data_IF_522570090503
#
_entry.id   IF_522570090503
#
_cell.length_a   1.000
_cell.length_b   1.000
_cell.length_c   1.000
_cell.angle_alpha   90.00
_cell.angle_beta   90.00
_cell.angle_gamma   90.00
#
_symmetry.space_group_name_H-M   'P 1'
#
loop_
_entity.id
_entity.type
_entity.pdbx_description
1 polymer ?
#
# COMPACT_ATOMS: atom_id res chain seq x y z
N UNK A 1 25.46 -4.54 16.73
CA UNK A 1 26.07 -6.09 17.08
C UNK A 1 25.84 -6.69 15.62
N UNK A 2 26.75 -7.29 14.77
CA UNK A 2 26.37 -8.20 13.22
C UNK A 2 25.98 -9.52 14.16
N UNK A 3 24.93 -9.98 14.13
CA UNK A 3 24.70 -11.68 14.75
C UNK A 3 25.65 -12.48 13.54
N UNK A 4 26.33 -13.23 14.61
CA UNK A 4 27.04 -14.45 13.67
C UNK A 4 26.07 -14.85 12.70
N UNK A 5 26.66 -14.91 11.66
CA UNK A 5 25.78 -15.52 10.24
C UNK A 5 26.19 -17.16 9.93
N UNK A 6 24.57 -17.41 10.31
CA UNK A 6 24.76 -18.79 9.88
C UNK A 6 24.89 -19.54 8.42
N UNK A 7 25.26 -20.75 8.31
CA UNK A 7 25.79 -21.22 6.61
C UNK A 7 25.07 -22.47 6.99
N UNK A 8 24.75 -22.56 6.19
CA UNK A 8 23.82 -23.98 5.62
C UNK A 8 23.99 -24.41 4.48
N UNK A 9 24.44 -25.96 3.83
CA UNK A 9 24.28 -26.64 2.79
C UNK A 9 23.63 -27.28 2.53
N UNK A 10 22.53 -27.42 1.66
CA UNK A 10 21.73 -27.92 0.97
C UNK A 10 22.33 -29.26 0.05
N UNK A 11 21.74 -30.16 0.06
CA UNK A 11 22.13 -31.30 -0.83
C UNK A 11 21.94 -30.74 -2.48
N UNK A 12 22.83 -31.68 -3.50
CA UNK A 12 22.51 -31.23 -4.67
C UNK A 12 21.49 -32.21 -5.47
N UNK A 13 21.11 -33.34 -4.77
CA UNK A 13 20.12 -34.14 -5.08
C UNK A 13 19.11 -34.34 -3.91
N UNK A 14 18.10 -34.88 -4.25
CA UNK A 14 17.42 -35.76 -2.96
C UNK A 14 16.83 -36.88 -3.46
N UNK A 15 16.31 -37.41 -2.81
CA UNK A 15 15.41 -39.24 -3.65
C UNK A 15 14.36 -38.74 -3.72
N UNK A 16 13.60 -39.39 -4.76
CA UNK A 16 12.52 -38.95 -4.77
C UNK A 16 11.40 -40.14 -3.57
N UNK A 17 10.32 -39.52 -3.58
CA UNK A 17 9.53 -39.88 -2.39
C UNK A 17 9.04 -41.35 -2.55
N UNK A 18 8.41 -41.85 -3.80
CA UNK A 18 8.59 -43.08 -4.73
C UNK A 18 9.61 -44.00 -4.99
N UNK A 19 10.78 -43.59 -4.38
CA UNK A 19 12.25 -44.48 -4.50
C UNK A 19 11.90 -45.50 -3.41
N UNK A 20 12.16 -46.67 -4.03
CA UNK A 20 12.56 -48.14 -2.87
C UNK A 20 13.87 -47.95 -2.35
N UNK A 21 14.61 -47.72 -3.12
CA UNK A 21 16.27 -48.04 -3.03
C UNK A 21 16.96 -46.44 -2.50
N UNK A 22 18.07 -46.67 -1.47
CA UNK A 22 18.65 -45.54 -1.16
C UNK A 22 19.63 -45.14 -2.25
N UNK A 23 19.23 -43.54 -2.25
CA UNK A 23 20.27 -43.04 -3.17
C UNK A 23 21.89 -42.22 -3.02
N UNK A 24 22.71 -43.02 -3.63
CA UNK A 24 24.17 -43.17 -2.97
C UNK A 24 24.80 -42.52 -3.97
N UNK A 25 26.16 -41.65 -3.44
CA UNK A 25 26.92 -40.28 -3.75
C UNK A 25 27.30 -41.31 -5.32
N UNK A 26 27.78 -42.17 -5.50
CA UNK A 26 27.93 -42.44 -6.92
C UNK A 26 26.99 -42.96 -8.06
N UNK A 27 25.48 -42.60 -7.60
CA UNK A 27 24.69 -42.88 -8.28
C UNK A 27 24.13 -41.31 -9.13
N UNK A 28 24.59 -40.35 -7.87
CA UNK A 28 24.62 -39.01 -8.22
C UNK A 28 25.53 -38.09 -8.62
N UNK A 29 26.72 -38.83 -9.32
CA UNK A 29 28.28 -38.78 -9.89
C UNK A 29 28.05 -39.44 -11.32
N UNK A 30 27.56 -40.71 -11.21
CA UNK A 30 27.42 -41.05 -12.05
C UNK A 30 26.07 -40.52 -13.24
N UNK A 31 24.76 -39.92 -12.74
CA UNK A 31 23.85 -38.99 -13.50
C UNK A 31 24.63 -38.11 -13.90
N UNK A 32 25.34 -36.93 -13.32
CA UNK A 32 25.20 -35.79 -13.28
C UNK A 32 26.41 -36.63 -14.79
N UNK A 33 27.32 -37.41 -14.84
CA UNK A 33 28.15 -37.76 -15.87
C UNK A 33 27.36 -38.06 -16.73
N UNK A 34 26.28 -39.23 -16.79
CA UNK A 34 25.38 -39.22 -18.14
C UNK A 34 25.07 -37.91 -18.57
N UNK A 35 24.47 -37.22 -17.72
CA UNK A 35 23.73 -36.21 -18.30
C UNK A 35 24.63 -35.36 -19.16
N UNK A 36 26.29 -35.27 -18.18
CA UNK A 36 27.20 -34.13 -19.21
C UNK A 36 27.93 -35.01 -20.29
N UNK A 37 27.83 -36.17 -20.32
CA UNK A 37 28.32 -36.97 -21.66
C UNK A 37 26.81 -37.01 -22.92
N UNK A 38 25.72 -36.43 -22.37
CA UNK A 38 24.64 -36.65 -23.46
C UNK A 38 24.84 -35.37 -23.67
N UNK A 39 25.04 -34.03 -23.02
CA UNK A 39 25.09 -32.67 -23.73
C UNK A 39 26.47 -32.23 -24.56
N UNK A 40 27.36 -33.01 -24.29
CA UNK A 40 28.70 -33.08 -24.56
C UNK A 40 28.91 -33.02 -26.31
N UNK A 41 29.40 -32.11 -26.93
CA UNK A 41 29.85 -32.14 -28.79
C UNK A 41 30.43 -33.33 -28.60
N UNK A 42 29.76 -34.29 -29.42
CA UNK A 42 31.00 -35.32 -30.31
C UNK A 42 30.79 -35.16 -31.77
N UNK A 43 32.37 -35.13 -31.93
CA UNK A 43 33.04 -35.31 -33.65
C UNK A 43 33.41 -33.97 -33.29
N UNK A 44 34.58 -33.93 -34.73
CA UNK A 44 35.24 -33.07 -35.44
C UNK A 44 34.15 -31.97 -35.57
N UNK A 45 34.20 -30.80 -35.16
CA UNK A 45 33.34 -29.52 -35.98
C UNK A 45 34.28 -29.45 -37.56
N UNK A 46 33.42 -30.03 -38.35
CA UNK A 46 33.77 -29.64 -39.57
C UNK A 46 34.21 -28.28 -40.09
N UNK A 47 33.67 -27.64 -39.71
CA UNK A 47 33.81 -25.96 -40.24
C UNK A 47 34.87 -25.06 -39.36
N UNK A 48 35.34 -25.64 -37.84
CA UNK A 48 36.32 -25.24 -36.80
C UNK A 48 37.54 -26.08 -36.34
N UNK A 49 37.52 -27.23 -37.08
CA UNK A 49 38.16 -28.56 -36.62
C UNK A 49 38.43 -28.68 -35.26
N UNK A 50 37.68 -28.36 -34.31
CA UNK A 50 38.13 -28.29 -33.01
C UNK A 50 37.62 -30.08 -32.74
N UNK A 51 38.29 -30.31 -31.73
CA UNK A 51 38.30 -31.49 -30.97
C UNK A 51 37.45 -32.14 -30.55
N UNK A 52 36.76 -32.89 -30.05
CA UNK A 52 35.18 -33.75 -29.67
C UNK A 52 35.71 -33.33 -28.18
N UNK A 53 34.81 -32.79 -27.36
CA UNK A 53 35.39 -32.18 -26.02
C UNK A 53 35.43 -33.67 -25.24
N UNK A 54 36.10 -33.68 -24.78
CA UNK A 54 36.30 -34.64 -23.04
C UNK A 54 36.15 -33.75 -21.62
N UNK A 55 35.48 -35.25 -21.05
CA UNK A 55 35.25 -34.67 -19.93
C UNK A 55 35.99 -34.91 -18.88
N UNK A 56 37.36 -34.02 -18.06
CA UNK A 56 38.16 -34.57 -17.35
C UNK A 56 38.04 -34.63 -16.34
N UNK A 57 37.22 -33.82 -15.51
CA UNK A 57 36.81 -33.88 -14.28
C UNK A 57 35.16 -33.27 -14.08
N UNK A 58 34.59 -33.86 -12.83
CA UNK A 58 33.64 -33.32 -12.33
C UNK A 58 33.72 -32.80 -10.55
N UNK A 59 33.20 -31.37 -10.72
CA UNK A 59 33.68 -30.71 -9.44
C UNK A 59 31.88 -29.99 -9.06
N UNK A 60 31.91 -29.75 -7.81
CA UNK A 60 30.54 -29.51 -7.24
C UNK A 60 30.93 -28.53 -6.77
N UNK A 61 30.16 -27.41 -7.12
CA UNK A 61 30.42 -25.95 -6.78
C UNK A 61 29.25 -25.07 -5.63
N UNK A 62 29.10 -24.54 -4.38
CA UNK A 62 28.10 -24.41 -3.65
C UNK A 62 27.71 -22.78 -4.25
N UNK A 63 26.30 -22.77 -4.61
CA UNK A 63 25.82 -21.26 -5.08
C UNK A 63 25.13 -20.67 -3.65
N UNK A 64 25.74 -19.77 -3.65
CA UNK A 64 25.54 -18.97 -2.90
C UNK A 64 23.73 -18.14 -2.34
N UNK A 65 23.12 -18.48 -2.17
CA UNK A 65 21.81 -18.38 -1.32
C UNK A 65 21.88 -17.24 0.09
N UNK A 66 21.00 -16.33 -0.31
CA UNK A 66 21.39 -15.16 1.57
C UNK A 66 19.87 -15.21 1.57
N UNK A 67 19.55 -15.87 3.05
CA UNK A 67 18.18 -15.35 3.55
C UNK A 67 18.44 -14.27 4.71
N UNK A 68 17.41 -13.46 4.69
CA UNK A 68 17.31 -12.14 5.62
C UNK A 68 16.26 -12.29 6.16
N UNK A 69 16.02 -11.86 7.55
CA UNK A 69 15.56 -12.19 8.81
C UNK A 69 14.68 -10.51 7.93
N UNK A 70 13.74 -10.56 8.08
CA UNK A 70 12.54 -8.96 7.73
C UNK A 70 11.39 -9.03 8.45
N UNK A 71 10.98 -8.57 10.12
CA UNK A 71 10.40 -8.70 10.29
C UNK A 71 9.54 -10.12 10.42
N UNK A 72 8.50 -10.56 10.31
CA UNK A 72 7.65 -11.74 10.50
C UNK A 72 8.04 -12.71 9.40
N UNK A 73 8.72 -12.54 8.49
CA UNK A 73 9.01 -13.25 7.36
C UNK A 73 10.67 -13.45 7.02
N UNK A 74 11.21 -14.04 6.06
CA UNK A 74 12.40 -13.72 5.42
C UNK A 74 12.44 -13.66 3.80
N UNK A 75 13.60 -12.72 3.66
CA UNK A 75 13.49 -12.70 2.25
C UNK A 75 15.00 -13.51 1.75
N UNK A 76 14.27 -14.31 0.56
CA UNK A 76 15.64 -15.36 -0.41
C UNK A 76 15.95 -13.97 -1.43
N UNK A 77 17.43 -14.26 -1.35
CA UNK A 77 18.63 -13.61 -2.13
C UNK A 77 19.18 -14.23 -2.76
N UNK A 78 19.12 -14.53 -4.28
CA UNK A 78 20.21 -14.89 -5.20
C UNK A 78 21.46 -13.80 -4.92
N UNK A 79 22.68 -14.68 -4.74
CA UNK A 79 24.13 -13.81 -4.49
C UNK A 79 24.77 -13.61 -5.76
N UNK A 80 24.39 -13.74 -6.59
CA UNK A 80 24.72 -13.40 -7.91
C UNK A 80 24.11 -12.35 -8.34
N UNK A 81 22.72 -12.09 -8.07
CA UNK A 81 22.04 -11.24 -8.36
C UNK A 81 21.60 -11.38 -10.08
N UNK A 82 21.29 -12.59 -10.82
CA UNK A 82 20.70 -12.92 -11.74
C UNK A 82 19.09 -12.76 -11.55
N UNK A 83 18.74 -13.40 -10.39
CA UNK A 83 17.18 -13.05 -10.46
C UNK A 83 17.03 -11.80 -9.41
N UNK A 84 16.10 -10.73 -9.78
CA UNK A 84 15.65 -9.47 -9.75
C UNK A 84 13.96 -9.03 -9.38
N UNK A 85 13.73 -8.29 -8.12
CA UNK A 85 12.33 -8.65 -8.71
C UNK A 85 11.66 -6.76 -8.45
N UNK A 86 11.14 -6.57 -9.41
CA UNK A 86 10.32 -5.13 -9.77
C UNK A 86 9.44 -4.85 -9.32
N UNK A 87 9.11 -4.07 -8.22
CA UNK A 87 7.76 -3.59 -8.17
C UNK A 87 7.37 -2.29 -8.65
N UNK A 88 5.76 -1.51 -8.86
CA UNK A 88 5.58 -0.68 -9.21
C UNK A 88 4.80 -0.16 -8.18
N UNK A 89 4.66 1.27 -7.55
CA UNK A 89 3.60 1.62 -7.13
C UNK A 89 3.50 2.67 -6.81
N UNK A 90 2.18 3.80 -6.89
CA UNK A 90 1.30 4.71 -7.31
C UNK A 90 2.05 6.00 -6.78
N UNK A 91 2.18 7.04 -6.76
CA UNK A 91 2.58 8.22 -6.38
C UNK A 91 1.13 9.20 -6.16
N UNK A 92 1.37 9.10 -4.81
CA UNK A 92 -0.17 10.35 -4.02
C UNK A 92 -0.38 11.35 -4.68
N UNK A 93 -1.05 12.25 -4.93
CA UNK A 93 -1.53 13.88 -5.36
C UNK A 93 -0.69 14.12 -3.47
N UNK A 94 -0.44 15.39 -3.19
CA UNK A 94 0.26 15.98 -2.29
C UNK A 94 -1.17 15.71 -0.70
N UNK A 95 -1.13 14.97 0.04
CA UNK A 95 -1.80 15.34 0.94
C UNK A 95 -1.64 15.88 1.88
N UNK A 96 -0.53 17.02 2.31
CA UNK A 96 -0.83 17.56 3.26
C UNK A 96 -1.10 19.27 2.42
N UNK A 97 -1.30 19.19 1.28
CA UNK A 97 -1.51 20.40 0.34
C UNK A 97 -3.33 20.59 0.79
N UNK A 98 -3.52 19.18 0.35
CA UNK A 98 -4.82 18.95 0.97
C UNK A 98 -5.28 19.53 2.16
N UNK A 99 -4.82 19.58 3.14
CA UNK A 99 -4.82 18.94 4.29
C UNK A 99 -4.99 20.74 5.13
N UNK A 100 -3.65 21.20 4.70
CA UNK A 100 -3.77 23.11 4.42
C UNK A 100 -5.04 23.61 3.96
N UNK A 101 -5.16 23.44 2.57
CA UNK A 101 -5.93 24.36 2.14
C UNK A 101 -7.57 24.04 2.65
N UNK A 102 -7.60 23.16 3.23
CA UNK A 102 -8.99 22.28 3.98
C UNK A 102 -9.33 23.01 5.27
N UNK A 103 -8.01 22.88 6.02
CA UNK A 103 -8.09 24.21 7.14
C UNK A 103 -8.11 25.46 6.98
N UNK A 104 -7.54 26.12 6.22
CA UNK A 104 -7.63 27.50 5.32
C UNK A 104 -8.63 28.04 5.12
N UNK A 105 -9.67 27.38 4.77
CA UNK A 105 -11.10 27.85 4.37
C UNK A 105 -11.87 27.49 5.16
N UNK A 106 -11.64 26.64 6.26
CA UNK A 106 -13.28 26.18 7.43
C UNK A 106 -13.45 27.33 8.10
N UNK A 107 -12.30 28.35 8.22
CA UNK A 107 -13.23 30.06 8.65
C UNK A 107 -14.53 30.38 7.81
N UNK A 108 -14.42 29.81 6.76
CA UNK A 108 -16.06 30.77 6.13
C UNK A 108 -16.51 30.06 5.32
N UNK A 109 -18.04 29.71 5.21
CA UNK A 109 -18.85 28.65 4.48
C UNK A 109 -18.38 28.49 3.00
N UNK A 110 -18.25 29.70 2.60
CA UNK A 110 -18.03 29.85 0.79
C UNK A 110 -16.85 29.32 0.38
N UNK A 111 -15.94 30.39 1.41
CA UNK A 111 -14.80 29.04 0.55
C UNK A 111 -14.59 28.11 0.80
N UNK A 112 -14.60 27.29 2.19
CA UNK A 112 -14.93 25.60 2.52
C UNK A 112 -15.24 25.17 1.36
N UNK A 113 -16.62 25.53 0.61
CA UNK A 113 -17.25 24.96 -0.69
C UNK A 113 -16.65 25.04 -1.95
N UNK A 114 -15.58 26.56 -2.08
CA UNK A 114 -15.25 26.15 -2.96
C UNK A 114 -14.24 25.09 -3.22
N UNK A 115 -13.55 24.95 -1.81
CA UNK A 115 -12.15 24.02 -1.59
C UNK A 115 -12.50 22.85 -1.84
N UNK A 116 -14.14 22.23 -1.35
CA UNK A 116 -14.74 21.38 -1.84
C UNK A 116 -14.54 20.95 -3.50
N UNK A 117 -15.06 21.73 -4.24
CA UNK A 117 -15.48 21.83 -5.34
C UNK A 117 -13.56 21.60 -6.18
N UNK A 118 -13.07 22.23 -5.45
CA UNK A 118 -11.46 22.36 -6.46
C UNK A 118 -11.12 21.04 -5.91
N UNK A 119 -10.95 20.29 -4.89
CA UNK A 119 -10.58 19.35 -4.82
C UNK A 119 -11.44 17.59 -5.18
N UNK A 120 -12.48 17.99 -5.58
CA UNK A 120 -13.30 16.78 -5.77
C UNK A 120 -13.06 16.01 -6.38
N UNK A 121 -12.09 16.03 -7.69
CA UNK A 121 -11.13 14.66 -8.08
C UNK A 121 -10.42 14.83 -8.14
N UNK A 122 -9.30 15.47 -7.20
CA UNK A 122 -7.73 15.29 -6.54
C UNK A 122 -7.33 14.00 -6.13
N UNK A 123 -7.66 13.44 -5.30
CA UNK A 123 -7.90 11.93 -5.42
C UNK A 123 -8.20 10.81 -6.13
N UNK A 124 -8.87 11.08 -7.45
CA UNK A 124 -9.07 10.68 -8.39
C UNK A 124 -8.03 9.14 -8.85
N UNK A 125 -6.84 10.24 -9.25
CA UNK A 125 -5.55 9.65 -10.15
C UNK A 125 -4.28 9.82 -8.97
N UNK A 126 -3.59 8.62 -9.75
CA UNK A 126 -2.07 9.10 -9.00
C UNK A 126 -1.77 10.10 -9.75
N UNK A 127 -0.07 11.00 -9.34
CA UNK A 127 0.85 11.49 -9.93
C UNK A 127 1.71 11.24 -10.92
N UNK A 128 2.11 9.52 -10.63
CA UNK A 128 2.79 9.18 -11.53
C UNK A 128 2.98 7.54 -10.73
N UNK A 129 3.62 6.60 -11.47
CA UNK A 129 4.36 5.54 -10.99
C UNK A 129 5.68 5.43 -11.06
N UNK A 130 5.96 5.12 -9.62
CA UNK A 130 7.36 4.75 -9.10
C UNK A 130 8.46 3.52 -9.23
N UNK A 131 8.96 2.78 -9.99
CA UNK A 131 9.24 1.47 -10.28
C UNK A 131 10.84 1.31 -9.02
N UNK A 132 10.54 0.26 -8.82
CA UNK A 132 11.37 -0.14 -7.19
C UNK A 132 12.50 -1.42 -7.75
N UNK A 133 13.36 -1.80 -8.00
CA UNK A 133 14.18 -3.07 -8.43
C UNK A 133 15.16 -3.61 -7.01
N UNK A 134 14.85 -4.43 -6.53
CA UNK A 134 15.56 -5.24 -5.28
C UNK A 134 16.34 -6.46 -6.19
N UNK A 135 17.78 -5.81 -6.38
CA UNK A 135 18.29 -7.46 -7.20
C UNK A 135 19.08 -7.83 -5.98
N UNK A 136 18.66 -9.35 -6.69
CA UNK A 136 18.87 -11.16 -6.26
C UNK A 136 17.64 -11.34 -5.77
N UNK A 137 16.25 -10.30 -5.07
CA UNK A 137 15.52 -10.82 -4.67
C UNK A 137 14.50 -12.14 -5.23
N UNK A 138 14.18 -12.85 -4.64
CA UNK A 138 13.90 -13.99 -4.99
C UNK A 138 12.07 -14.34 -4.81
N UNK A 139 11.34 -14.06 -5.62
CA UNK A 139 10.12 -13.60 -5.07
C UNK A 139 8.95 -14.49 -5.57
N UNK A 140 9.51 -15.84 -6.50
CA UNK A 140 8.95 -17.13 -7.57
C UNK A 140 8.07 -17.88 -6.26
N UNK A 141 7.31 -17.90 -5.97
CA UNK A 141 6.45 -19.10 -5.15
C UNK A 141 6.57 -20.20 -4.84
N UNK A 142 6.72 -20.57 -6.24
CA UNK A 142 6.91 -22.06 -6.69
C UNK A 142 8.39 -22.42 -6.27
N UNK A 143 9.63 -21.45 -7.39
CA UNK A 143 10.90 -21.97 -6.54
C UNK A 143 10.80 -21.65 -4.87
N UNK A 144 10.19 -20.58 -4.30
CA UNK A 144 10.33 -20.70 -2.80
C UNK A 144 10.18 -21.97 -1.84
N UNK A 145 8.28 -22.72 -2.77
CA UNK A 145 7.94 -23.51 -2.30
C UNK A 145 9.40 -24.92 -2.24
N UNK A 146 9.75 -25.18 -3.38
CA UNK A 146 10.05 -26.22 -3.74
C UNK A 146 11.77 -26.34 -2.61
N UNK A 147 12.65 -24.89 -2.63
CA UNK A 147 13.91 -24.60 -2.00
C UNK A 147 13.56 -24.56 -0.51
N UNK A 148 12.11 -24.43 0.03
CA UNK A 148 11.82 -24.68 1.18
C UNK A 148 12.13 -25.93 1.59
N UNK A 149 11.53 -27.15 0.91
CA UNK A 149 11.51 -28.19 0.79
C UNK A 149 13.15 -28.72 1.45
N UNK A 150 13.91 -27.94 0.85
CA UNK A 150 15.41 -28.58 1.11
C UNK A 150 16.09 -28.27 2.57
N UNK A 151 15.38 -27.62 3.35
CA UNK A 151 16.19 -27.28 4.94
C UNK A 151 15.42 -28.14 5.31
N UNK A 152 14.94 -28.92 5.12
CA UNK A 152 14.88 -30.50 6.14
C UNK A 152 15.97 -31.05 6.14
N UNK A 153 16.68 -31.20 4.85
CA UNK A 153 17.98 -31.85 4.52
C UNK A 153 19.21 -31.35 4.64
N UNK A 154 19.13 -29.84 5.09
CA UNK A 154 20.11 -28.81 4.84
C UNK A 154 21.09 -29.43 6.28
N UNK A 155 22.34 -29.15 5.96
CA UNK A 155 23.39 -29.24 6.77
C UNK A 155 24.43 -28.33 7.76
N UNK A 156 24.27 -27.78 8.67
CA UNK A 156 24.68 -26.43 9.19
C UNK A 156 26.37 -26.80 9.16
N UNK A 157 26.93 -25.86 8.27
CA UNK A 157 27.96 -25.56 7.95
C UNK A 157 28.69 -25.22 9.45
N UNK A 158 29.97 -25.89 10.32
CA UNK A 158 30.20 -25.59 11.53
C UNK A 158 32.34 -25.42 11.16
N UNK A 159 32.71 -25.87 10.20
CA UNK A 159 33.97 -26.57 9.51
C UNK A 159 33.90 -25.72 7.70
N UNK A 160 35.26 -25.41 7.50
CA UNK A 160 35.61 -25.27 6.39
C UNK A 160 35.09 -26.56 5.99
N UNK A 161 34.66 -26.28 4.46
CA UNK A 161 34.13 -26.90 3.15
C UNK A 161 35.08 -27.59 2.28
N UNK A 162 35.77 -28.59 2.56
CA UNK A 162 37.21 -29.19 1.67
C UNK A 162 37.22 -29.37 0.56
N UNK A 163 36.01 -30.17 0.31
CA UNK A 163 36.17 -31.10 -0.97
C UNK A 163 35.02 -30.34 -1.95
N UNK A 164 34.63 -28.85 -1.98
CA UNK A 164 33.93 -28.33 -2.65
C UNK A 164 34.19 -26.86 -3.14
N UNK A 165 34.12 -26.45 -4.12
CA UNK A 165 34.22 -24.77 -4.10
C UNK A 165 33.26 -23.99 -3.98
N UNK A 166 33.29 -22.87 -3.34
CA UNK A 166 32.56 -21.87 -2.73
C UNK A 166 32.49 -20.99 -3.33
N UNK A 167 31.50 -21.00 -4.49
CA UNK A 167 31.44 -19.56 -5.10
C UNK A 167 30.99 -18.52 -4.61
N UNK A 168 31.94 -17.17 -4.99
CA UNK A 168 31.47 -16.13 -4.00
C UNK A 168 30.33 -15.23 -4.51
N UNK A 169 29.70 -15.00 -3.98
CA UNK A 169 28.82 -14.16 -4.43
C UNK A 169 29.12 -12.46 -5.03
N UNK A 170 28.15 -11.79 -6.18
CA UNK A 170 28.48 -10.62 -6.20
C UNK A 170 27.65 -9.67 -5.15
N UNK A 171 26.62 -10.33 -4.50
CA UNK A 171 25.39 -9.85 -4.09
C UNK A 171 26.21 -10.37 -2.04
N UNK A 172 26.87 -9.65 -1.64
CA UNK A 172 27.07 -10.35 -0.34
C UNK A 172 26.52 -9.88 1.17
N UNK A 173 26.77 -10.01 2.33
CA UNK A 173 25.52 -10.17 3.31
C UNK A 173 25.42 -8.53 3.78
N UNK A 174 26.27 -7.35 3.50
CA UNK A 174 26.11 -6.57 3.71
C UNK A 174 24.91 -5.83 3.15
N UNK A 175 25.19 -5.91 1.55
CA UNK A 175 24.34 -5.90 0.58
C UNK A 175 22.86 -6.12 0.70
N UNK A 176 22.77 -7.53 1.47
CA UNK A 176 21.34 -7.81 1.18
C UNK A 176 20.97 -7.08 2.53
N UNK A 177 21.99 -6.86 3.97
CA UNK A 177 21.42 -6.26 4.74
C UNK A 177 20.60 -4.60 4.35
N UNK A 178 21.06 -4.09 3.37
CA UNK A 178 20.91 -2.90 3.05
C UNK A 178 19.50 -2.77 1.90
N UNK A 179 19.53 -3.53 1.35
CA UNK A 179 18.42 -4.29 0.42
C UNK A 179 16.81 -4.82 1.39
N UNK A 180 17.59 -5.36 2.16
CA UNK A 180 16.19 -5.24 3.55
C UNK A 180 15.67 -4.25 4.20
N UNK A 181 16.70 -3.41 4.55
CA UNK A 181 16.31 -2.21 5.13
C UNK A 181 15.38 -1.18 4.13
N UNK A 182 16.19 -1.43 3.31
CA UNK A 182 15.52 -0.34 1.74
C UNK A 182 14.01 -0.91 2.07
N UNK A 183 13.54 -2.09 1.70
CA UNK A 183 11.98 -3.10 1.49
C UNK A 183 11.20 -2.34 3.34
N UNK A 184 12.07 -2.30 4.11
CA UNK A 184 11.38 -1.80 5.16
C UNK A 184 11.26 -0.73 5.51
N UNK A 185 12.36 0.57 4.85
CA UNK A 185 11.95 1.95 5.16
C UNK A 185 10.77 1.86 3.45
N UNK A 186 10.86 1.23 2.83
CA UNK A 186 9.65 1.08 1.56
C UNK A 186 8.32 1.03 2.09
N UNK A 187 8.25 -0.35 2.71
CA UNK A 187 7.22 -0.20 3.67
C UNK A 187 6.07 0.64 4.49
N UNK A 188 7.44 1.29 5.53
CA UNK A 188 7.30 2.43 6.64
C UNK A 188 6.70 3.60 5.76
N UNK A 189 6.82 3.85 4.83
CA UNK A 189 6.52 5.39 3.52
C UNK A 189 5.50 4.86 3.34
N UNK A 190 4.67 3.72 2.85
CA UNK A 190 3.54 3.48 2.53
C UNK A 190 2.43 3.37 3.79
N UNK A 191 3.29 2.74 4.68
CA UNK A 191 2.30 2.74 6.34
C UNK A 191 1.99 4.38 6.49
N UNK A 192 3.22 5.58 5.96
CA UNK A 192 3.10 6.89 6.27
C UNK A 192 1.83 7.18 5.79
N UNK A 193 2.37 7.29 4.41
CA UNK A 193 0.83 7.91 3.54
C UNK A 193 -0.30 7.35 3.72
N UNK A 194 -0.66 5.88 4.18
CA UNK A 194 -1.84 5.43 4.58
C UNK A 194 -2.56 6.46 5.93
N UNK A 195 -1.95 6.12 6.70
CA UNK A 195 -1.92 7.28 8.15
C UNK A 195 -2.03 8.70 7.93
N UNK A 196 -1.58 9.37 6.77
CA UNK A 196 -1.49 10.83 6.39
C UNK A 196 -2.89 10.73 6.08
N UNK A 197 -3.63 9.76 4.86
CA UNK A 197 -4.58 10.01 3.73
C UNK A 197 -5.92 9.68 4.75
N UNK A 198 -5.73 9.28 5.86
CA UNK A 198 -6.64 8.63 7.04
C UNK A 198 -7.03 9.96 8.18
N UNK A 199 -5.47 10.80 8.38
CA UNK A 199 -6.30 11.87 9.04
C UNK A 199 -6.34 12.59 7.72
N UNK A 200 -5.97 13.18 6.60
CA UNK A 200 -7.07 13.91 6.14
C UNK A 200 -8.58 13.63 5.74
N UNK A 201 -9.24 12.57 6.03
CA UNK A 201 -10.59 11.55 5.87
C UNK A 201 -11.05 12.17 7.44
N UNK A 202 -10.11 12.42 8.32
CA UNK A 202 -11.02 12.50 9.45
C UNK A 202 -10.98 13.64 9.74
N UNK A 203 -10.20 14.57 9.39
CA UNK A 203 -10.51 16.31 9.55
C UNK A 203 -11.18 16.98 8.25
N UNK A 204 -11.30 16.31 7.14
CA UNK A 204 -12.50 16.35 6.72
C UNK A 204 -13.86 16.08 7.13
N UNK A 205 -14.01 14.96 7.30
CA UNK A 205 -15.42 15.08 8.17
C UNK A 205 -15.57 16.17 9.48
N UNK A 206 -14.67 15.74 10.47
CA UNK A 206 -15.16 16.41 11.16
C UNK A 206 -15.07 18.44 10.79
N UNK A 207 -14.78 18.91 10.08
CA UNK A 207 -14.94 20.18 9.55
C UNK A 207 -16.19 20.18 8.50
N UNK A 208 -16.56 19.65 8.24
CA UNK A 208 -17.62 19.52 7.52
C UNK A 208 -19.12 19.51 8.26
N UNK A 209 -19.03 18.30 9.19
CA UNK A 209 -19.87 18.63 10.51
C UNK A 209 -19.98 19.68 10.81
N UNK A 210 -18.62 20.72 11.14
CA UNK A 210 -19.36 21.84 11.94
C UNK A 210 -19.61 23.07 10.81
N UNK A 211 -19.15 22.89 9.75
CA UNK A 211 -20.23 23.63 8.91
C UNK A 211 -21.53 23.35 8.54
N UNK A 212 -21.99 22.29 8.51
CA UNK A 212 -23.49 21.71 8.46
C UNK A 212 -24.15 22.39 10.38
N UNK A 213 -23.78 21.78 11.27
CA UNK A 213 -24.01 22.17 12.26
C UNK A 213 -23.85 24.23 12.72
N UNK A 214 -23.13 24.73 12.30
CA UNK A 214 -22.91 26.12 12.15
C UNK A 214 -23.93 26.43 10.90
N UNK A 215 -24.59 25.98 10.08
CA UNK A 215 -25.56 26.16 9.07
C UNK A 215 -26.93 26.14 9.71
N UNK A 216 -27.06 25.38 9.95
CA UNK A 216 -28.54 24.67 10.99
C UNK A 216 -29.19 25.72 11.94
N UNK A 217 -27.64 26.37 12.45
CA UNK A 217 -27.85 27.04 13.61
C UNK A 217 -27.94 28.10 13.18
N UNK A 218 -27.58 28.53 12.03
CA UNK A 218 -28.26 29.92 12.00
C UNK A 218 -29.75 30.11 11.04
N UNK A 219 -29.75 28.99 10.19
CA UNK A 219 -31.10 28.58 9.84
C UNK A 219 -32.35 28.82 11.11
N UNK A 220 -31.83 28.36 12.41
CA UNK A 220 -32.68 28.42 13.08
C UNK A 220 -33.06 29.23 14.05
N UNK A 221 -32.23 30.07 14.25
CA UNK A 221 -31.57 31.71 14.24
C UNK A 221 -32.88 32.46 13.69
N UNK A 222 -32.51 32.54 12.05
CA UNK A 222 -33.34 33.24 11.09
C UNK A 222 -34.76 33.34 11.22
N UNK A 223 -35.37 31.67 11.76
CA UNK A 223 -36.41 31.52 11.39
C UNK A 223 -37.22 32.13 12.94
N UNK A 224 -36.49 31.86 13.98
CA UNK A 224 -37.25 32.57 15.38
C UNK A 224 -37.16 34.27 15.06
N UNK A 225 -36.29 34.61 14.76
CA UNK A 225 -35.95 35.95 14.51
C UNK A 225 -37.23 36.82 13.41
N UNK A 226 -37.58 35.72 12.33
CA UNK A 226 -38.58 36.17 11.61
C UNK A 226 -39.82 35.57 12.25
N UNK A 227 -40.07 34.71 12.83
CA UNK A 227 -41.06 34.37 13.91
C UNK A 227 -41.70 35.18 14.55
N UNK A 228 -40.79 36.13 15.38
CA UNK A 228 -40.40 37.20 16.15
C UNK A 228 -41.41 38.15 15.29
N UNK A 229 -40.52 38.79 14.41
CA UNK A 229 -41.20 40.01 13.21
C UNK A 229 -42.50 39.61 13.18
N UNK A 230 -42.99 38.07 12.82
CA UNK A 230 -44.43 38.42 11.89
C UNK A 230 -45.33 38.09 13.37
N UNK A 231 -45.33 37.54 14.31
CA UNK A 231 -46.26 37.47 15.32
C UNK A 231 -46.10 39.21 15.76
N UNK A 232 -45.55 40.03 15.92
CA UNK A 232 -45.71 41.34 16.34
C UNK A 232 -46.42 42.14 15.24
N UNK A 233 -45.77 41.83 14.39
CA UNK A 233 -46.44 42.57 12.72
C UNK A 233 -48.19 41.96 13.10
N UNK A 234 -48.62 41.01 13.28
CA UNK A 234 -49.75 40.26 13.22
C UNK A 234 -51.00 40.73 14.36
N UNK A 235 -49.89 41.53 15.40
CA UNK A 235 -50.40 41.43 16.59
C UNK A 235 -50.86 42.99 16.33
N UNK A 236 -50.13 44.31 16.10
CA UNK A 236 -50.16 45.45 15.52
C UNK A 236 -51.42 45.49 14.47
N UNK A 237 -51.55 44.45 13.45
CA UNK A 237 -53.19 44.87 12.36
C UNK A 237 -53.98 44.29 13.23
N UNK A 238 -54.38 43.15 14.01
CA UNK A 238 -54.89 42.69 14.48
C UNK A 238 -55.46 43.76 15.58
N UNK A 239 -54.79 44.57 16.66
CA UNK A 239 -55.40 45.83 16.92
C UNK A 239 -55.99 46.67 15.85
N UNK A 240 -55.52 47.51 14.69
CA UNK A 240 -55.25 48.12 13.78
C UNK A 240 -57.36 47.74 13.33
N UNK A 241 -57.40 46.39 13.10
CA UNK A 241 -58.37 45.73 12.52
C UNK A 241 -59.27 45.89 13.41
N UNK A 242 -59.19 45.85 14.49
CA UNK A 242 -60.34 46.07 15.76
C UNK A 242 -60.74 47.35 15.87
N UNK A 243 -59.92 48.48 15.67
CA UNK A 243 -60.22 50.30 15.63
C UNK A 243 -61.14 50.42 14.66
N UNK A 244 -60.90 49.62 13.41
CA UNK A 244 -61.92 49.77 12.33
C UNK A 244 -62.85 49.43 12.54
N UNK A 245 -62.98 48.13 12.96
CA UNK A 245 -64.57 47.31 13.08
C UNK A 245 -65.00 48.03 14.60
N UNK A 246 -64.76 48.52 15.24
CA UNK A 246 -65.07 48.89 16.62
C UNK A 246 -65.75 50.82 15.78
N UNK A 247 -64.52 51.06 14.94
CA UNK A 247 -65.47 52.46 14.60
C UNK A 247 -66.57 52.64 13.75
N UNK A 248 -66.54 51.08 12.84
CA UNK A 248 -67.94 51.02 11.74
C UNK A 248 -68.96 50.56 12.95
N UNK A 249 -68.72 49.72 13.87
CA UNK A 249 -70.26 49.32 14.24
C UNK A 249 -70.56 50.42 14.96
N UNK A 250 -69.78 51.32 15.79
CA UNK A 250 -70.26 52.71 16.18
C UNK A 250 -71.27 53.82 15.61
N UNK A 251 -70.87 53.41 14.00
CA UNK A 251 -71.30 54.17 13.29
C UNK A 251 -72.70 54.10 12.76
N UNK A 252 -72.51 52.43 12.81
CA UNK A 252 -73.66 51.35 12.28
C UNK A 252 -74.75 51.87 13.58
N UNK A 253 -74.58 51.53 15.14
CA UNK A 253 -75.39 51.92 15.90
C UNK A 253 -76.02 53.45 15.84
N UNK A 254 -74.95 54.83 15.73
CA UNK A 254 -75.53 55.68 15.73
C UNK A 254 -76.41 55.99 14.65
N UNK A 255 -76.38 55.73 13.63
CA UNK A 255 -77.16 55.99 12.00
C UNK A 255 -78.81 54.95 12.60
N UNK A 256 -78.49 53.88 13.28
CA UNK A 256 -79.55 53.07 13.77
C UNK A 256 -80.62 53.76 14.57
N UNK A 257 -79.68 54.50 15.91
CA UNK A 257 -80.54 55.63 16.63
C UNK A 257 -81.07 56.72 16.06
N UNK A 258 -80.63 57.22 15.14
CA UNK A 258 -81.25 58.28 14.40
C UNK A 258 -82.23 58.02 13.31
N UNK A 259 -82.40 56.44 12.88
CA UNK A 259 -83.27 56.17 12.19
C UNK A 259 -84.89 55.58 13.52
N UNK A 260 -84.33 55.30 14.50
CA UNK A 260 -85.23 55.12 15.30
C UNK A 260 -86.41 56.12 15.62
N UNK A 261 -85.57 57.48 15.80
CA UNK A 261 -85.83 59.01 16.52
C UNK A 261 -86.87 59.65 15.29
N UNK A 262 -87.05 58.73 13.68
CA UNK A 262 -88.22 59.25 13.57
C UNK A 262 -89.55 58.75 13.11
#
# INVERSE_FOLDING_TARGET
MVGKITRYCVPFSIPSSDRRRKFTKDMELAAIFCIAELHRKRGIDFILKRPAEEIDFIVQALYPFLLAPNQNKTLLFDGFGFISYSFKYDLLPSVETFINNLKRSAVNPQSYSATLMQYLDYFDSFTGVDKRTIKGLITDRDFINEFLTLFDKAVRVRKPIVDKIILSPSINEDTVRILSNEISEFRKRLQTDLNTLQKAMNLLNKLTERQLTKKQTEVLSIEKLYDKKISKTKEVLSKRAERIRSHFDKKIMDIGRELDKK
#
